data_IF_226634165648
#
_entry.id   IF_226634165648
#
_cell.length_a   1.000
_cell.length_b   1.000
_cell.length_c   1.000
_cell.angle_alpha   90.00
_cell.angle_beta   90.00
_cell.angle_gamma   90.00
#
_symmetry.space_group_name_H-M   'P 1'
#
loop_
_entity.id
_entity.type
_entity.pdbx_description
1 polymer ?
#
# COMPACT_ATOMS: atom_id res chain seq x y z
N UNK A 1 -11.68 -10.78 -18.06
CA UNK A 1 -11.07 -10.52 -16.64
C UNK A 1 -10.79 -9.39 -16.97
N UNK A 2 -11.08 -8.35 -16.11
CA UNK A 2 -10.51 -6.83 -16.99
C UNK A 2 -9.24 -6.74 -16.11
N UNK A 3 -8.43 -6.07 -17.08
CA UNK A 3 -7.02 -5.97 -16.44
C UNK A 3 -6.69 -5.13 -15.54
N UNK A 4 -6.81 -4.82 -14.27
CA UNK A 4 -6.55 -3.82 -13.22
C UNK A 4 -5.26 -3.55 -13.56
N UNK A 5 -5.22 -2.40 -14.92
CA UNK A 5 -3.72 -2.01 -14.78
C UNK A 5 -3.28 -0.59 -14.13
N UNK A 6 -2.74 -0.15 -13.18
CA UNK A 6 -2.45 0.62 -12.91
C UNK A 6 -1.93 1.86 -13.15
N UNK A 7 -2.26 2.20 -14.86
CA UNK A 7 -1.98 3.17 -15.46
C UNK A 7 -2.98 4.20 -15.28
N UNK A 8 -3.04 5.45 -15.80
CA UNK A 8 -3.93 6.69 -15.05
C UNK A 8 -5.17 6.50 -16.35
N UNK A 9 -6.39 5.30 -16.07
CA UNK A 9 -7.22 5.80 -17.18
C UNK A 9 -8.11 6.82 -17.05
N UNK A 10 -8.54 7.18 -18.35
CA UNK A 10 -9.64 8.65 -18.30
C UNK A 10 -10.73 8.28 -16.94
N UNK A 11 -11.01 7.17 -16.77
CA UNK A 11 -12.12 6.91 -15.85
C UNK A 11 -11.88 7.12 -14.69
N UNK A 12 -11.07 6.80 -14.02
CA UNK A 12 -10.25 7.47 -12.69
C UNK A 12 -9.89 8.63 -12.71
N UNK A 13 -9.62 9.54 -13.40
CA UNK A 13 -9.42 10.67 -13.31
C UNK A 13 -11.13 11.63 -13.26
N UNK A 14 -11.78 10.91 -13.88
CA UNK A 14 -13.12 11.29 -13.97
C UNK A 14 -14.04 10.99 -12.69
N UNK A 15 -13.51 10.07 -11.88
CA UNK A 15 -14.05 9.80 -10.62
C UNK A 15 -13.66 10.68 -9.24
N UNK A 16 -12.33 11.22 -10.12
CA UNK A 16 -11.50 11.98 -9.02
C UNK A 16 -11.82 13.06 -9.12
N UNK A 17 -12.16 13.40 -10.72
CA UNK A 17 -12.47 14.81 -10.39
C UNK A 17 -13.76 15.44 -9.59
N UNK A 18 -15.43 14.57 -9.93
CA UNK A 18 -16.29 14.39 -9.88
C UNK A 18 -16.24 14.58 -8.09
N UNK A 19 -15.30 13.79 -7.61
CA UNK A 19 -15.05 13.53 -5.70
C UNK A 19 -14.59 15.29 -5.61
N UNK A 20 -13.77 15.34 -6.21
CA UNK A 20 -13.12 16.82 -5.80
C UNK A 20 -13.78 18.30 -5.78
N UNK A 21 -14.72 18.08 -6.65
CA UNK A 21 -15.82 19.59 -7.08
C UNK A 21 -16.51 18.68 -5.72
N UNK A 22 -17.58 17.51 -5.71
CA UNK A 22 -18.25 17.42 -4.74
C UNK A 22 -18.03 17.67 -3.33
N UNK A 23 -16.53 17.36 -3.19
CA UNK A 23 -16.08 17.61 -1.40
C UNK A 23 -16.28 19.04 -1.22
N UNK A 24 -16.04 20.15 -2.46
CA UNK A 24 -15.73 21.34 -2.06
C UNK A 24 -17.36 22.02 -2.08
N UNK A 25 -18.61 21.29 -2.53
CA UNK A 25 -19.78 21.72 -3.02
C UNK A 25 -20.12 21.47 -1.63
N UNK A 26 -19.93 20.10 -0.92
CA UNK A 26 -20.72 20.04 -0.05
C UNK A 26 -19.95 20.41 1.63
N UNK A 27 -18.35 20.58 1.22
CA UNK A 27 -17.89 21.70 2.45
C UNK A 27 -18.28 22.66 2.51
N UNK A 28 -18.83 23.83 1.66
CA UNK A 28 -19.18 25.27 1.43
C UNK A 28 -20.23 24.88 1.98
N UNK A 29 -21.30 24.06 1.49
CA UNK A 29 -22.94 24.20 2.16
C UNK A 29 -22.88 23.35 3.81
N UNK A 30 -21.83 22.82 3.98
CA UNK A 30 -21.07 22.90 5.67
C UNK A 30 -21.10 23.76 6.51
N UNK A 31 -20.08 24.40 5.68
CA UNK A 31 -19.74 25.71 6.46
C UNK A 31 -21.10 26.60 6.61
N UNK A 32 -21.59 26.85 5.35
CA UNK A 32 -22.70 28.06 5.61
C UNK A 32 -23.59 27.81 6.15
N UNK A 33 -24.06 26.34 6.16
CA UNK A 33 -24.88 26.03 7.54
C UNK A 33 -24.22 25.97 8.76
N UNK A 34 -23.22 25.95 9.08
CA UNK A 34 -22.76 25.89 10.07
C UNK A 34 -22.97 27.56 11.14
N UNK A 35 -22.56 28.60 9.75
CA UNK A 35 -22.31 29.92 10.58
C UNK A 35 -23.63 30.54 10.32
N UNK A 36 -24.71 30.31 9.48
CA UNK A 36 -25.75 30.94 9.48
C UNK A 36 -26.60 30.61 10.57
N UNK A 37 -27.33 31.83 10.83
CA UNK A 37 -28.24 31.96 12.28
C UNK A 37 -29.69 30.87 11.83
N UNK A 38 -30.35 30.85 12.52
CA UNK A 38 -31.40 29.59 12.73
C UNK A 38 -32.76 30.70 12.00
N UNK A 39 -32.50 31.51 12.51
CA UNK A 39 -33.56 32.84 11.84
C UNK A 39 -33.32 33.06 10.22
N UNK A 40 -32.74 32.60 9.93
CA UNK A 40 -32.25 33.23 8.41
C UNK A 40 -32.34 31.86 7.26
N UNK A 41 -32.42 30.35 8.08
CA UNK A 41 -32.71 29.30 7.55
C UNK A 41 -34.54 29.20 7.78
N UNK A 42 -35.00 29.40 8.46
CA UNK A 42 -36.34 29.48 8.73
C UNK A 42 -37.19 30.30 7.87
N UNK A 43 -36.38 31.72 7.45
CA UNK A 43 -37.13 32.70 6.71
C UNK A 43 -36.66 31.94 4.79
N UNK A 44 -36.22 30.89 4.92
CA UNK A 44 -35.84 30.50 3.45
C UNK A 44 -36.79 28.90 3.42
N UNK A 45 -37.44 28.61 4.97
CA UNK A 45 -38.37 27.47 4.86
C UNK A 45 -37.67 26.34 5.29
N UNK A 46 -36.05 26.74 5.57
CA UNK A 46 -35.56 25.01 5.94
C UNK A 46 -35.20 24.80 7.55
N UNK A 47 -36.15 24.08 8.48
CA UNK A 47 -36.58 23.87 9.64
C UNK A 47 -36.52 22.48 10.46
N UNK A 48 -35.55 21.85 9.22
CA UNK A 48 -35.55 20.15 9.73
C UNK A 48 -34.36 19.80 9.50
N UNK A 49 -33.37 20.87 10.10
CA UNK A 49 -32.03 20.51 9.75
C UNK A 49 -31.38 19.94 11.02
N UNK A 50 -30.41 19.10 10.96
CA UNK A 50 -29.45 18.64 12.55
C UNK A 50 -29.08 19.97 13.95
N UNK A 51 -28.99 19.48 14.71
CA UNK A 51 -28.74 20.21 15.69
C UNK A 51 -27.03 20.32 15.52
N UNK A 52 -26.88 21.71 16.15
CA UNK A 52 -25.50 22.63 15.82
C UNK A 52 -24.44 21.65 16.24
N UNK A 53 -24.61 21.06 17.31
CA UNK A 53 -23.49 20.03 17.77
C UNK A 53 -23.09 18.91 16.59
N UNK A 54 -23.46 18.69 15.46
CA UNK A 54 -23.09 18.26 14.69
C UNK A 54 -21.69 18.97 13.98
N UNK A 55 -21.82 20.48 14.00
CA UNK A 55 -20.67 20.64 13.18
C UNK A 55 -19.24 20.51 14.20
N UNK A 56 -19.41 20.24 15.92
CA UNK A 56 -17.70 19.43 15.73
C UNK A 56 -18.05 17.74 15.85
N UNK A 57 -18.97 17.26 16.14
CA UNK A 57 -19.66 15.92 16.03
C UNK A 57 -18.86 15.09 14.60
N UNK A 58 -19.13 16.04 13.66
CA UNK A 58 -19.27 15.47 12.41
C UNK A 58 -17.15 15.05 12.32
N UNK A 59 -16.86 16.29 12.09
CA UNK A 59 -15.58 16.39 11.84
C UNK A 59 -14.63 15.44 12.81
N UNK A 60 -15.04 14.96 14.04
CA UNK A 60 -14.54 14.22 15.33
C UNK A 60 -14.83 12.63 15.05
N UNK A 61 -15.86 12.51 14.28
CA UNK A 61 -16.22 11.51 13.79
C UNK A 61 -15.57 11.07 12.84
N UNK A 62 -15.07 11.60 12.02
CA UNK A 62 -14.76 11.60 10.77
C UNK A 62 -13.24 11.21 10.64
N UNK A 63 -12.38 11.90 11.37
CA UNK A 63 -11.49 11.44 12.44
C UNK A 63 -11.14 10.35 12.90
N UNK A 64 -12.03 9.85 13.65
CA UNK A 64 -11.59 8.58 14.55
C UNK A 64 -12.60 7.75 13.40
N UNK A 65 -13.09 7.85 12.68
CA UNK A 65 -13.84 6.76 11.81
C UNK A 65 -12.49 6.13 10.61
N UNK A 66 -12.03 7.24 10.05
CA UNK A 66 -10.35 7.63 9.73
C UNK A 66 -9.30 6.20 10.05
N UNK A 67 -9.33 6.80 11.48
CA UNK A 67 -7.85 6.25 12.18
C UNK A 67 -8.76 4.58 12.28
N UNK A 68 -9.81 3.88 12.69
CA UNK A 68 -10.49 2.95 12.80
C UNK A 68 -10.14 2.15 10.91
N UNK A 69 -10.56 2.85 10.31
CA UNK A 69 -10.25 2.05 9.12
C UNK A 69 -8.72 1.84 9.08
N UNK A 70 -7.81 2.26 8.90
CA UNK A 70 -6.41 2.32 9.17
C UNK A 70 -6.42 1.20 10.22
N UNK A 71 -6.79 1.03 10.95
CA UNK A 71 -6.31 0.26 11.78
C UNK A 71 -7.01 -1.56 11.28
N UNK A 72 -8.51 -1.16 11.27
CA UNK A 72 -8.62 -2.08 10.42
C UNK A 72 -8.04 -2.85 9.02
N UNK A 73 -7.60 -2.29 8.31
CA UNK A 73 -7.00 -2.36 7.12
C UNK A 73 -5.47 -3.06 7.57
N UNK A 74 -4.87 -2.32 8.76
CA UNK A 74 -3.22 -3.08 9.57
C UNK A 74 -3.60 -4.99 9.98
N UNK A 75 -4.70 -4.61 10.44
CA UNK A 75 -5.50 -5.55 11.21
C UNK A 75 -5.62 -7.13 10.32
N UNK A 76 -6.00 -6.18 9.16
CA UNK A 76 -6.73 -7.22 7.84
C UNK A 76 -5.38 -7.82 6.83
N UNK A 77 -4.24 -6.93 6.89
CA UNK A 77 -3.13 -7.40 5.86
C UNK A 77 -2.10 -8.03 7.02
N UNK A 78 -2.12 -8.17 8.26
CA UNK A 78 -2.00 -8.97 9.41
C UNK A 78 -2.38 -10.30 9.16
N UNK A 79 -3.83 -10.75 9.29
CA UNK A 79 -4.80 -11.62 9.35
C UNK A 79 -4.22 -12.55 7.65
N UNK A 80 -3.93 -12.00 6.69
CA UNK A 80 -3.57 -12.52 5.81
C UNK A 80 -2.35 -12.58 4.97
N UNK A 81 -1.31 -11.89 5.68
CA UNK A 81 0.46 -12.49 5.99
C UNK A 81 0.94 -13.85 6.06
N UNK A 82 1.47 -14.82 5.82
CA UNK A 82 1.66 -15.93 6.17
C UNK A 82 2.53 -15.60 7.70
N UNK A 83 2.69 -16.86 8.16
CA UNK A 83 3.62 -16.90 9.47
C UNK A 83 4.91 -16.21 8.41
N UNK A 84 6.10 -15.49 9.77
CA UNK A 84 7.44 -15.14 9.09
C UNK A 84 8.48 -16.21 9.03
N UNK A 85 7.90 -17.92 9.38
CA UNK A 85 8.72 -18.76 8.90
C UNK A 85 8.07 -19.97 7.91
N UNK A 86 7.30 -18.89 6.94
CA UNK A 86 6.93 -19.67 5.78
C UNK A 86 7.49 -19.62 4.76
N UNK A 87 8.15 -20.42 3.53
CA UNK A 87 8.68 -20.19 2.81
C UNK A 87 7.89 -19.06 1.46
N UNK A 88 6.54 -19.39 1.37
CA UNK A 88 5.85 -18.52 0.76
C UNK A 88 6.38 -16.66 0.81
N UNK A 89 6.76 -16.10 1.70
CA UNK A 89 7.21 -15.15 2.19
C UNK A 89 8.68 -14.41 1.26
N UNK A 90 9.44 -15.55 0.95
CA UNK A 90 10.85 -15.52 0.57
C UNK A 90 10.45 -15.52 -0.77
N UNK A 91 9.54 -16.58 -1.75
CA UNK A 91 9.14 -17.24 -3.04
C UNK A 91 8.01 -17.29 -3.24
N UNK A 92 7.32 -17.18 -4.21
CA UNK A 92 6.18 -17.53 -4.89
C UNK A 92 6.40 -18.19 -6.39
N UNK A 93 4.98 -18.36 -6.72
CA UNK A 93 4.84 -19.80 -8.09
C UNK A 93 5.45 -18.75 -9.26
N UNK A 94 5.86 -17.06 -9.09
CA UNK A 94 6.16 -16.68 -10.38
C UNK A 94 7.62 -16.08 -10.51
N UNK A 95 8.09 -16.65 -9.16
CA UNK A 95 9.58 -16.39 -8.91
C UNK A 95 10.56 -17.52 -10.52
N UNK A 96 11.02 -16.59 -10.78
CA UNK A 96 11.63 -17.25 -12.57
C UNK A 96 13.53 -17.69 -12.01
N UNK A 97 13.27 -18.85 -11.43
CA UNK A 97 14.74 -19.36 -11.77
C UNK A 97 15.34 -19.79 -12.68
N UNK A 98 16.56 -19.12 -13.13
CA UNK A 98 18.07 -19.49 -14.29
C UNK A 98 17.58 -21.09 -13.89
N UNK A 99 17.55 -21.54 -15.30
CA UNK A 99 17.87 -23.03 -15.36
C UNK A 99 19.19 -23.42 -14.96
N UNK A 100 19.40 -24.87 -14.29
CA UNK A 100 20.57 -25.32 -14.00
C UNK A 100 21.85 -24.92 -14.51
N UNK A 101 21.11 -25.70 -16.21
CA UNK A 101 22.34 -26.11 -17.44
C UNK A 101 22.64 -25.33 -17.61
N UNK A 102 22.12 -23.91 -17.43
CA UNK A 102 22.73 -22.65 -18.02
C UNK A 102 23.90 -22.07 -16.53
N UNK A 103 23.51 -22.50 -15.90
CA UNK A 103 25.34 -21.91 -14.71
C UNK A 103 26.14 -22.27 -15.05
N UNK A 104 25.85 -23.80 -15.12
CA UNK A 104 27.56 -24.10 -15.38
C UNK A 104 27.82 -23.88 -16.74
N UNK A 105 27.35 -23.04 -17.77
CA UNK A 105 27.96 -22.45 -19.24
C UNK A 105 28.24 -21.29 -18.99
N UNK A 106 27.95 -20.68 -17.90
CA UNK A 106 28.94 -19.41 -17.33
C UNK A 106 30.16 -19.33 -16.85
N UNK A 107 30.52 -20.17 -16.54
CA UNK A 107 31.98 -20.69 -15.86
C UNK A 107 32.81 -19.99 -17.09
N UNK A 108 32.29 -20.20 -18.71
CA UNK A 108 33.38 -19.49 -20.17
C UNK A 108 33.10 -18.67 -19.99
N UNK A 109 33.04 -17.35 -19.06
CA UNK A 109 32.94 -16.07 -19.32
C UNK A 109 31.94 -15.40 -20.20
N UNK A 110 30.60 -16.33 -20.20
CA UNK A 110 29.03 -16.03 -20.85
C UNK A 110 28.51 -15.40 -19.89
N UNK A 111 27.69 -14.08 -20.65
CA UNK A 111 26.34 -13.49 -19.46
C UNK A 111 25.79 -14.64 -19.19
N UNK A 112 25.14 -14.37 -17.77
CA UNK A 112 24.03 -15.44 -17.44
C UNK A 112 22.58 -15.51 -17.91
N UNK A 113 22.31 -16.45 -17.92
CA UNK A 113 20.87 -16.13 -18.22
C UNK A 113 19.42 -15.30 -17.08
N UNK A 114 19.00 -14.31 -17.62
CA UNK A 114 18.43 -13.68 -16.70
C UNK A 114 17.08 -14.40 -15.56
N UNK A 115 17.06 -14.55 -14.71
CA UNK A 115 16.45 -15.22 -13.46
C UNK A 115 16.56 -14.92 -11.83
N UNK A 116 15.37 -15.28 -11.15
CA UNK A 116 15.88 -14.66 -9.81
C UNK A 116 16.80 -15.65 -9.24
N UNK A 117 17.53 -14.87 -8.01
CA UNK A 117 18.86 -15.93 -7.13
C UNK A 117 18.07 -15.85 -6.00
N UNK A 118 18.55 -16.85 -5.74
CA UNK A 118 17.85 -17.27 -3.65
C UNK A 118 18.49 -16.29 -3.05
N UNK A 119 17.80 -16.38 -1.80
CA UNK A 119 18.70 -15.54 -1.01
C UNK A 119 19.58 -16.54 0.08
N UNK A 120 19.71 -17.63 -0.31
CA UNK A 120 20.46 -18.21 0.60
C UNK A 120 22.13 -18.15 -0.30
N UNK A 121 22.01 -18.13 -1.43
CA UNK A 121 22.94 -18.11 -2.81
C UNK A 121 23.14 -16.60 -2.44
N UNK A 122 22.63 -15.44 -2.66
CA UNK A 122 23.10 -13.98 -2.31
C UNK A 122 23.49 -14.14 -0.79
N UNK A 123 22.95 -14.89 0.40
CA UNK A 123 24.05 -14.61 1.60
C UNK A 123 25.20 -15.32 1.61
N UNK A 124 25.29 -16.52 1.07
CA UNK A 124 26.43 -17.02 0.68
C UNK A 124 27.78 -16.35 0.07
N UNK A 125 27.43 -15.67 -1.18
CA UNK A 125 28.39 -14.86 -2.26
C UNK A 125 28.66 -13.59 -1.44
N UNK A 126 27.81 -13.48 -0.69
CA UNK A 126 28.26 -11.62 -0.63
C UNK A 126 28.38 -11.65 1.01
N UNK A 127 27.89 -12.28 1.77
CA UNK A 127 28.06 -12.07 3.36
C UNK A 127 29.05 -13.37 4.06
N UNK A 128 28.74 -14.56 3.64
CA UNK A 128 29.28 -15.59 4.31
C UNK A 128 30.78 -16.11 3.40
N UNK A 129 30.81 -15.89 2.72
CA UNK A 129 32.20 -15.82 1.46
C UNK A 129 33.62 -15.19 2.29
N UNK A 130 33.16 -13.91 2.44
CA UNK A 130 34.29 -13.02 3.07
C UNK A 130 34.70 -13.36 4.30
N UNK A 131 33.97 -14.14 5.37
CA UNK A 131 34.36 -14.49 6.41
C UNK A 131 35.07 -15.85 6.78
N UNK A 132 34.90 -16.99 5.62
CA UNK A 132 35.61 -17.95 5.85
C UNK A 132 37.02 -17.73 5.38
N UNK A 133 37.74 -16.74 4.62
CA UNK A 133 39.05 -16.86 3.92
C UNK A 133 39.65 -16.46 4.76
N UNK A 134 39.57 -15.62 5.65
CA UNK A 134 40.18 -15.39 6.79
C UNK A 134 40.30 -16.15 8.18
N UNK A 135 39.64 -17.73 8.48
CA UNK A 135 39.95 -18.72 9.06
C UNK A 135 40.69 -19.88 8.63
N UNK A 136 41.40 -19.77 7.49
CA UNK A 136 42.27 -20.68 6.81
C UNK A 136 43.57 -20.68 7.85
N UNK A 137 43.87 -21.75 8.90
CA UNK A 137 45.39 -21.45 9.65
C UNK A 137 46.44 -21.54 8.19
N UNK A 138 47.10 -20.80 8.18
CA UNK A 138 48.54 -20.78 7.85
C UNK A 138 49.31 -22.18 8.16
N UNK A 139 49.01 -23.20 7.50
CA UNK A 139 49.88 -24.54 7.81
C UNK A 139 51.04 -23.87 7.87
N UNK A 140 52.27 -23.58 8.66
CA UNK A 140 54.12 -23.69 8.58
C UNK A 140 54.49 -24.76 8.40
#
# INVERSE_FOLDING_TARGET
MAEHSPSPTPERAIYGFVLYVATYLLFGLYILWAYLPESWLTKLGITYLPQRFWVFAGPMYFCVTFLFVLFCYVSWNLLKTPPLNSMSTLTDQFARKAPEELQDRTSGGCVPPLGDIDITTVNRCLYLRHTNVEQLPVNK
#
